data_IF_665061659381
#
_entry.id   IF_665061659381
#
_cell.length_a   1.000
_cell.length_b   1.000
_cell.length_c   1.000
_cell.angle_alpha   90.00
_cell.angle_beta   90.00
_cell.angle_gamma   90.00
#
_symmetry.space_group_name_H-M   'P 1'
#
loop_
_entity.id
_entity.type
_entity.pdbx_description
1 polymer ?
#
# COMPACT_ATOMS: atom_id res chain seq x y z
N UNK A 1 21.32 22.12 3.06
CA UNK A 1 20.42 22.71 4.15
C UNK A 1 18.92 22.73 3.91
N UNK A 2 18.50 23.44 3.34
CA UNK A 2 16.95 23.72 3.77
C UNK A 2 15.76 23.47 2.95
N UNK A 3 16.84 22.61 1.23
CA UNK A 3 16.16 21.48 0.47
C UNK A 3 16.38 20.46 0.37
N UNK A 4 17.55 19.93 1.48
CA UNK A 4 17.35 18.34 1.85
C UNK A 4 16.41 18.09 2.66
N UNK A 5 15.93 18.85 3.84
CA UNK A 5 14.82 18.30 4.32
C UNK A 5 13.60 18.34 4.10
N UNK A 6 13.28 19.04 2.82
CA UNK A 6 11.91 18.41 2.68
C UNK A 6 11.63 17.24 1.12
N UNK A 7 13.09 17.04 0.76
CA UNK A 7 13.20 15.69 0.32
C UNK A 7 13.27 14.72 1.28
N UNK A 8 13.94 14.50 2.46
CA UNK A 8 14.16 13.19 3.21
C UNK A 8 12.55 13.18 3.97
N UNK A 9 11.87 14.11 4.03
CA UNK A 9 10.63 14.22 4.37
C UNK A 9 10.07 13.17 3.34
N UNK A 10 9.95 13.69 1.74
CA UNK A 10 8.87 13.44 0.95
C UNK A 10 9.72 11.40 0.78
N UNK A 11 10.67 11.47 1.08
CA UNK A 11 11.16 9.95 0.88
C UNK A 11 10.74 9.00 2.33
N UNK A 12 10.90 9.96 3.31
CA UNK A 12 9.89 9.36 4.33
C UNK A 12 8.52 8.39 4.67
N UNK A 13 7.91 9.85 3.62
CA UNK A 13 6.40 9.26 3.15
C UNK A 13 6.48 8.68 2.45
N UNK A 14 6.37 8.67 1.54
CA UNK A 14 6.87 7.63 0.57
C UNK A 14 7.09 6.01 0.74
N UNK A 15 8.11 5.87 1.68
CA UNK A 15 8.48 4.17 2.62
C UNK A 15 7.41 4.25 3.07
N UNK A 16 6.46 5.11 4.39
CA UNK A 16 5.31 4.79 4.44
C UNK A 16 4.16 4.52 3.78
N UNK A 17 4.08 5.01 2.74
CA UNK A 17 2.55 4.70 2.34
C UNK A 17 2.86 3.41 1.58
N UNK A 18 4.28 2.63 1.07
CA UNK A 18 4.79 1.69 0.53
C UNK A 18 4.77 0.33 1.97
N UNK A 19 4.92 0.38 3.28
CA UNK A 19 4.62 -0.01 4.39
C UNK A 19 3.01 -0.07 4.64
N UNK A 20 2.14 1.04 4.27
CA UNK A 20 0.90 0.59 4.66
C UNK A 20 0.10 -0.16 2.99
N UNK A 21 0.79 -0.09 2.29
CA UNK A 21 0.39 -0.41 1.14
C UNK A 21 0.73 -2.43 1.29
N UNK A 22 1.52 -2.71 1.72
CA UNK A 22 2.10 -3.80 2.20
C UNK A 22 1.68 -4.31 3.06
N UNK A 23 1.12 -3.55 4.50
CA UNK A 23 -0.02 -4.31 5.33
C UNK A 23 -1.32 -4.73 4.62
N UNK A 24 -2.10 -4.08 3.92
CA UNK A 24 -3.46 -4.15 3.92
C UNK A 24 -3.11 -5.07 2.95
N UNK A 25 -1.99 -5.64 1.73
CA UNK A 25 -2.08 -6.58 0.86
C UNK A 25 -1.93 -8.10 2.02
N UNK A 26 -1.02 -8.14 2.33
CA UNK A 26 -0.85 -9.25 3.54
C UNK A 26 -2.58 -9.46 4.59
N UNK A 27 -2.87 -8.67 4.74
CA UNK A 27 -3.88 -9.01 5.75
C UNK A 27 -5.21 -9.23 4.75
N UNK A 28 -5.67 -8.65 3.60
CA UNK A 28 -6.38 -9.15 2.71
C UNK A 28 -6.50 -10.45 2.06
N UNK A 29 -4.88 -10.62 1.95
CA UNK A 29 -4.79 -12.04 1.48
C UNK A 29 -4.83 -12.87 2.14
N UNK A 30 -4.24 -12.69 3.76
CA UNK A 30 -4.58 -13.61 4.78
C UNK A 30 -5.92 -14.37 5.07
N UNK A 31 -7.06 -13.03 5.24
CA UNK A 31 -8.46 -13.19 5.46
C UNK A 31 -9.07 -13.71 4.10
N UNK A 32 -8.37 -13.79 2.73
CA UNK A 32 -9.18 -14.11 1.48
C UNK A 32 -8.86 -15.26 1.44
N UNK A 33 -7.52 -16.16 1.96
CA UNK A 33 -7.09 -17.45 2.22
C UNK A 33 -7.97 -17.79 3.70
N UNK A 34 -8.18 -17.45 4.63
CA UNK A 34 -9.02 -18.16 5.92
C UNK A 34 -10.41 -17.89 5.03
N UNK A 35 -11.26 -17.27 4.61
CA UNK A 35 -12.34 -17.56 3.89
C UNK A 35 -12.29 -18.70 2.28
N UNK A 36 -11.33 -19.06 2.03
CA UNK A 36 -11.40 -19.58 1.45
C UNK A 36 -11.36 -21.05 2.08
N UNK A 37 -10.75 -21.22 2.81
CA UNK A 37 -10.89 -22.55 3.07
C UNK A 37 -12.32 -23.09 4.54
N UNK A 38 -12.82 -21.68 4.71
CA UNK A 38 -13.79 -21.43 5.58
C UNK A 38 -15.51 -21.75 4.16
N UNK A 39 -14.85 -21.83 3.04
CA UNK A 39 -16.15 -22.17 2.12
C UNK A 39 -16.84 -20.88 1.34
N UNK A 40 -16.42 -19.72 1.65
CA UNK A 40 -17.72 -18.44 1.44
C UNK A 40 -16.54 -17.91 0.35
N UNK A 41 -16.46 -18.03 -1.07
CA UNK A 41 -15.71 -17.69 -1.97
C UNK A 41 -16.50 -16.51 -2.65
N UNK A 42 -17.66 -16.10 -2.22
CA UNK A 42 -17.96 -14.78 -2.04
C UNK A 42 -17.15 -13.40 -1.38
N UNK A 43 -16.75 -13.97 -0.51
CA UNK A 43 -16.15 -12.54 0.67
C UNK A 43 -14.46 -12.75 0.08
N UNK A 44 -13.76 -14.46 -0.10
CA UNK A 44 -12.37 -14.56 -0.74
C UNK A 44 -12.35 -13.56 -1.96
N UNK A 45 -13.36 -13.10 -2.39
CA UNK A 45 -13.54 -12.36 -4.08
C UNK A 45 -13.42 -10.86 -3.46
N UNK A 46 -14.34 -10.23 -2.50
CA UNK A 46 -14.09 -9.11 -1.90
C UNK A 46 -13.16 -8.82 -1.32
N UNK A 47 -12.22 -9.65 -0.57
CA UNK A 47 -11.15 -9.27 0.10
C UNK A 47 -10.37 -9.37 -0.84
N UNK A 48 -9.94 -10.17 -1.86
CA UNK A 48 -8.69 -10.32 -2.52
C UNK A 48 -9.29 -8.61 -3.43
N UNK A 49 -10.31 -7.96 -3.70
CA UNK A 49 -10.51 -6.67 -4.23
C UNK A 49 -10.71 -5.36 -3.58
N UNK A 50 -10.23 -5.89 -2.42
CA UNK A 50 -10.03 -4.43 -1.63
C UNK A 50 -8.56 -4.77 -0.78
N UNK A 51 -8.21 -5.88 -0.65
CA UNK A 51 -6.45 -5.66 -0.97
C UNK A 51 -5.88 -5.22 -1.52
N UNK A 52 -6.17 -5.73 -2.82
CA UNK A 52 -4.83 -5.25 -4.34
C UNK A 52 -5.34 -3.67 -4.61
N UNK A 53 -6.66 -3.31 -4.46
CA UNK A 53 -7.34 -2.19 -4.44
C UNK A 53 -6.64 -1.06 -3.46
N UNK A 54 -6.75 -1.14 -2.21
CA UNK A 54 -6.13 -0.60 -0.96
C UNK A 54 -4.35 -0.71 -1.32
N UNK A 55 -3.67 -1.87 -1.75
CA UNK A 55 -2.86 -2.38 -2.11
C UNK A 55 -2.31 -1.07 -3.23
N UNK A 56 -2.46 -1.14 -4.11
CA UNK A 56 -2.19 -0.07 -5.67
C UNK A 56 -2.88 1.27 -5.46
N UNK A 57 -3.63 1.89 -4.59
CA UNK A 57 -3.92 2.99 -4.20
C UNK A 57 -2.76 3.80 -3.21
N UNK A 58 -2.11 3.12 -2.20
CA UNK A 58 -1.23 3.61 -1.10
C UNK A 58 0.47 3.17 -2.21
N UNK A 59 0.20 2.43 -2.69
CA UNK A 59 1.55 1.99 -3.46
C UNK A 59 1.92 3.08 -5.21
N UNK A 60 0.85 3.42 -5.06
CA UNK A 60 0.65 4.45 -6.26
C UNK A 60 0.67 6.49 -5.61
N UNK A 61 0.48 6.40 -4.28
CA UNK A 61 1.07 7.74 -3.81
C UNK A 61 2.40 7.10 -3.26
N UNK A 62 2.97 6.66 -3.17
CA UNK A 62 4.52 5.99 -2.81
C UNK A 62 4.89 6.63 -3.76
N UNK A 63 4.53 5.74 -4.88
CA UNK A 63 5.67 5.93 -6.08
C UNK A 63 5.50 8.20 -6.45
N UNK A 64 4.45 8.30 -6.57
CA UNK A 64 4.43 9.82 -6.48
C UNK A 64 4.69 10.51 -5.51
N UNK A 65 4.90 10.29 -4.09
CA UNK A 65 5.85 11.08 -3.48
C UNK A 65 7.48 11.11 -3.55
N UNK A 66 7.54 9.66 -3.64
CA UNK A 66 8.90 9.34 -4.37
C UNK A 66 9.56 10.57 -5.50
N UNK A 67 8.16 10.20 -6.48
CA UNK A 67 8.82 10.96 -7.45
C UNK A 67 8.95 12.54 -7.52
N UNK A 68 8.20 12.84 -6.49
CA UNK A 68 7.87 14.80 -5.62
C UNK A 68 9.81 14.59 -5.07
N UNK A 69 10.16 13.63 -4.50
CA UNK A 69 11.57 13.75 -3.58
C UNK A 69 12.40 13.91 -4.18
N UNK A 70 12.55 13.64 -6.17
CA UNK A 70 13.38 13.26 -6.59
C UNK A 70 13.82 14.50 -7.96
N UNK A 71 12.32 15.01 -7.87
CA UNK A 71 12.12 16.50 -8.45
C UNK A 71 12.71 17.81 -7.79
N UNK A 72 12.31 17.55 -6.29
CA UNK A 72 12.25 18.65 -5.46
C UNK A 72 13.70 18.91 -4.92
#
# INVERSE_FOLDING_TARGET
MAEELPKLMYVISARIYAGISMVFLVVYTTLAIYEHFTGTDQWTLYFLMLGFGFFLLFFIMSGRTMKKALKG
#
